data_IF_277905159919
#
_entry.id   IF_277905159919
#
_cell.length_a   1.000
_cell.length_b   1.000
_cell.length_c   1.000
_cell.angle_alpha   90.00
_cell.angle_beta   90.00
_cell.angle_gamma   90.00
#
_symmetry.space_group_name_H-M   'P 1'
#
loop_
_entity.id
_entity.type
_entity.pdbx_description
1 polymer ?
#
# COMPACT_ATOMS: atom_id res chain seq x y z
N UNK A 1 18.91 -19.60 -0.45
CA UNK A 1 17.68 -19.54 -1.27
C UNK A 1 17.65 -17.86 -1.64
N UNK A 2 17.33 -17.73 -2.92
CA UNK A 2 17.09 -16.15 -3.07
C UNK A 2 15.78 -15.28 -2.36
N UNK A 3 16.19 -14.25 -1.75
CA UNK A 3 14.59 -13.62 -1.26
C UNK A 3 14.12 -12.40 -2.35
N UNK A 4 13.47 -12.87 -2.78
CA UNK A 4 12.16 -12.04 -3.77
C UNK A 4 12.01 -10.77 -3.19
N UNK A 5 12.23 -9.45 -3.84
CA UNK A 5 11.82 -8.04 -3.41
C UNK A 5 10.89 -7.54 -4.42
N UNK A 6 10.29 -6.47 -4.11
CA UNK A 6 10.12 -5.68 -5.05
C UNK A 6 9.87 -4.24 -4.75
N UNK A 7 9.65 -3.30 -5.48
CA UNK A 7 9.73 -1.58 -5.01
C UNK A 7 8.45 -0.85 -5.55
N UNK A 8 7.62 -0.24 -5.06
CA UNK A 8 6.67 1.01 -5.30
C UNK A 8 6.55 2.21 -4.97
N UNK A 9 6.86 3.11 -6.26
CA UNK A 9 6.72 4.36 -6.06
C UNK A 9 5.56 4.57 -5.72
N UNK A 10 4.87 5.62 -4.83
CA UNK A 10 3.68 6.16 -4.64
C UNK A 10 3.20 7.00 -5.18
N UNK A 11 2.32 7.33 -5.61
CA UNK A 11 1.86 8.64 -6.17
C UNK A 11 1.10 9.77 -5.61
N UNK A 12 0.28 10.74 -5.28
CA UNK A 12 -0.50 11.20 -5.23
C UNK A 12 -1.68 11.60 -6.55
N UNK A 13 -2.61 10.60 -6.01
CA UNK A 13 -4.31 10.80 -6.83
C UNK A 13 -4.41 12.59 -7.08
N UNK A 14 -4.37 12.68 -8.55
CA UNK A 14 -4.64 14.33 -8.90
C UNK A 14 -6.03 14.23 -10.23
N UNK A 15 -6.62 15.24 -9.61
CA UNK A 15 -7.83 15.23 -11.02
C UNK A 15 -7.59 16.46 -11.95
N UNK A 16 -6.47 16.95 -11.79
CA UNK A 16 -5.52 17.84 -12.78
C UNK A 16 -4.79 17.03 -13.57
N UNK A 17 -4.98 16.35 -15.11
CA UNK A 17 -4.45 14.84 -15.73
C UNK A 17 -3.65 15.87 -16.80
N UNK A 18 -3.55 17.46 -16.73
CA UNK A 18 -2.56 18.29 -17.61
C UNK A 18 -1.44 18.07 -16.26
N UNK A 19 -1.19 17.59 -15.31
CA UNK A 19 0.53 17.95 -14.60
C UNK A 19 0.89 16.81 -14.26
N UNK A 20 2.10 16.54 -14.39
CA UNK A 20 2.63 15.18 -14.14
C UNK A 20 2.13 14.85 -12.35
N UNK A 21 1.84 13.07 -12.05
CA UNK A 21 1.67 12.81 -10.97
C UNK A 21 2.93 13.26 -10.10
N UNK A 22 2.45 13.56 -8.94
CA UNK A 22 3.33 14.05 -7.97
C UNK A 22 3.69 12.80 -7.01
N UNK A 23 5.20 12.46 -7.25
CA UNK A 23 5.84 11.27 -6.25
C UNK A 23 5.85 11.51 -4.70
N UNK A 24 5.01 10.69 -3.87
CA UNK A 24 5.01 11.11 -2.77
C UNK A 24 5.96 10.10 -1.74
N UNK A 25 6.84 9.15 -2.49
CA UNK A 25 7.61 8.62 -1.64
C UNK A 25 7.61 7.01 -2.36
N UNK A 26 8.63 5.90 -1.35
CA UNK A 26 8.69 4.45 -1.87
C UNK A 26 8.34 3.54 -0.82
N UNK A 27 8.15 2.51 -1.39
CA UNK A 27 7.48 1.37 -0.46
C UNK A 27 8.23 0.20 -0.90
N UNK A 28 9.49 -0.10 0.07
CA UNK A 28 10.02 -1.51 -0.46
C UNK A 28 9.30 -2.85 0.14
N UNK A 29 9.42 -4.12 -1.21
CA UNK A 29 8.46 -5.21 -0.48
C UNK A 29 9.94 -6.20 -0.54
N UNK A 30 9.96 -6.93 0.69
CA UNK A 30 11.02 -8.34 1.07
C UNK A 30 10.42 -9.45 1.33
N UNK A 31 10.25 -10.68 0.50
CA UNK A 31 9.73 -11.86 0.89
C UNK A 31 10.66 -12.55 2.08
N UNK A 32 9.92 -12.98 3.49
CA UNK A 32 10.74 -13.75 4.34
C UNK A 32 10.37 -15.14 4.71
N UNK A 33 10.29 -16.12 4.02
CA UNK A 33 9.28 -17.17 4.15
C UNK A 33 8.18 -16.77 3.71
N UNK A 34 7.29 -17.64 4.51
CA UNK A 34 5.99 -17.36 5.23
C UNK A 34 5.16 -15.48 5.34
N UNK A 35 6.13 -14.79 4.96
CA UNK A 35 5.54 -13.39 4.86
C UNK A 35 6.72 -12.38 4.28
N UNK A 36 5.50 -11.42 3.56
CA UNK A 36 6.56 -10.48 3.22
C UNK A 36 6.85 -9.25 4.57
N UNK A 37 7.86 -8.88 4.58
CA UNK A 37 8.52 -7.13 5.30
C UNK A 37 7.99 -5.80 4.31
N UNK A 38 7.64 -5.14 4.48
CA UNK A 38 6.81 -3.76 3.70
C UNK A 38 7.44 -2.71 4.30
N UNK A 39 8.10 -1.74 4.05
CA UNK A 39 9.30 -0.87 4.58
C UNK A 39 9.62 0.62 3.61
N UNK A 40 8.90 1.88 4.12
CA UNK A 40 8.94 2.82 3.62
C UNK A 40 8.72 4.20 3.97
N UNK A 41 8.95 5.54 3.36
CA UNK A 41 9.09 6.49 3.47
C UNK A 41 7.74 7.16 2.87
N UNK A 42 6.97 8.21 3.10
CA UNK A 42 5.67 8.98 2.60
C UNK A 42 5.98 10.29 3.26
N UNK A 43 5.44 11.22 2.51
CA UNK A 43 5.61 12.58 2.37
C UNK A 43 3.91 13.27 2.12
N UNK A 44 4.26 14.32 2.98
CA UNK A 44 3.44 15.15 2.60
C UNK A 44 1.57 14.97 2.70
N UNK A 45 1.43 13.96 3.52
CA UNK A 45 0.13 13.05 3.67
C UNK A 45 -0.36 13.81 4.98
N UNK A 46 -1.89 14.13 5.12
CA UNK A 46 -2.29 14.66 5.79
C UNK A 46 -2.07 13.93 7.83
N UNK A 47 -2.41 14.71 8.82
CA UNK A 47 -1.85 13.97 9.72
C UNK A 47 -2.91 12.99 10.20
N UNK A 48 -2.68 11.75 10.99
CA UNK A 48 -3.96 10.70 10.92
C UNK A 48 -3.59 9.37 10.74
N UNK A 49 -4.22 8.17 10.36
CA UNK A 49 -4.54 7.04 10.31
C UNK A 49 -4.64 7.12 8.61
N UNK A 50 -4.11 6.76 7.69
CA UNK A 50 -4.85 6.16 6.05
C UNK A 50 -4.98 4.74 5.57
N UNK A 51 -5.74 4.17 5.24
CA UNK A 51 -5.68 3.39 4.52
C UNK A 51 -5.04 2.81 3.77
N UNK A 52 -4.66 1.75 3.48
CA UNK A 52 -3.12 0.95 2.89
C UNK A 52 -3.58 -0.34 2.75
N UNK A 53 -3.73 -0.59 1.46
CA UNK A 53 -4.09 -1.84 0.36
C UNK A 53 -3.43 -1.59 -0.81
N UNK A 54 -3.21 -3.08 -1.31
CA UNK A 54 -2.79 -3.28 -2.44
C UNK A 54 -3.89 -3.93 -3.63
N UNK A 55 -4.17 -2.77 -4.44
CA UNK A 55 -5.37 -2.79 -5.35
C UNK A 55 -5.02 -4.46 -6.49
N UNK A 56 -6.00 -4.73 -7.37
CA UNK A 56 -6.27 -5.42 -8.23
C UNK A 56 -5.41 -5.26 -9.31
N UNK A 57 -5.22 -4.45 -9.75
CA UNK A 57 -4.30 -3.89 -11.30
C UNK A 57 -3.34 -2.82 -10.54
N UNK A 58 -2.19 -2.81 -11.40
CA UNK A 58 -1.36 -2.09 -11.86
C UNK A 58 -1.42 -0.78 -12.72
N UNK A 59 -2.86 -0.44 -12.91
CA UNK A 59 -2.89 0.62 -13.79
C UNK A 59 -3.23 1.88 -12.88
N UNK A 60 -2.49 3.44 -12.90
CA UNK A 60 -2.49 4.40 -12.07
C UNK A 60 -3.64 5.32 -13.00
N UNK A 61 -3.69 5.39 -13.66
CA UNK A 61 -4.50 6.18 -14.58
C UNK A 61 -6.00 6.36 -13.89
N UNK A 62 -6.26 8.00 -14.22
CA UNK A 62 -7.55 7.99 -14.33
C UNK A 62 -7.72 8.98 -12.44
N UNK A 63 -6.48 9.49 -12.22
CA UNK A 63 -6.81 9.65 -10.63
C UNK A 63 -6.89 7.96 -9.83
N UNK A 64 -5.85 7.46 -10.22
CA UNK A 64 -5.49 5.79 -9.26
C UNK A 64 -7.14 5.07 -9.29
N UNK A 65 -7.93 5.65 -9.98
CA UNK A 65 -9.19 4.81 -9.95
C UNK A 65 -9.70 3.40 -11.03
N UNK A 66 -8.57 3.26 -11.76
CA UNK A 66 -8.30 2.46 -12.87
C UNK A 66 -7.50 1.46 -11.86
N UNK A 67 -7.08 1.08 -11.15
CA UNK A 67 -5.86 0.55 -10.14
C UNK A 67 -7.65 -0.80 -9.67
N UNK A 68 -8.90 -0.75 -9.62
CA UNK A 68 -9.70 -1.60 -9.24
C UNK A 68 -9.97 -1.72 -7.65
N UNK A 69 -10.56 -2.82 -7.29
CA UNK A 69 -11.24 -3.09 -5.87
C UNK A 69 -9.82 -3.38 -5.01
N UNK A 70 -9.78 -3.92 -3.77
CA UNK A 70 -8.64 -4.09 -3.18
C UNK A 70 -7.74 -5.43 -3.97
N UNK A 71 -7.31 -6.40 -3.69
CA UNK A 71 -6.08 -7.70 -4.26
C UNK A 71 -7.00 -8.66 -3.23
N UNK A 72 -8.38 -9.66 -4.06
CA UNK A 72 -9.32 -10.33 -3.24
C UNK A 72 -9.25 -11.56 -4.14
N UNK A 73 -8.53 -12.25 -4.76
CA UNK A 73 -8.73 -14.05 -5.00
C UNK A 73 -8.98 -14.38 -4.31
N UNK A 74 -9.31 -14.48 -3.15
CA UNK A 74 -10.28 -15.26 -2.23
C UNK A 74 -11.52 -15.05 -1.86
N UNK A 75 -11.74 -14.18 -2.53
CA UNK A 75 -13.64 -13.64 -2.38
C UNK A 75 -14.30 -13.37 -1.12
N UNK A 76 -13.59 -13.16 -0.42
CA UNK A 76 -13.85 -12.35 1.33
C UNK A 76 -14.21 -10.96 1.27
N UNK A 77 -14.87 -10.75 2.20
CA UNK A 77 -15.01 -9.26 2.17
C UNK A 77 -13.83 -8.66 3.46
N UNK A 78 -13.90 -7.04 3.27
CA UNK A 78 -12.81 -6.59 3.54
C UNK A 78 -12.60 -6.89 5.09
N UNK A 79 -11.32 -6.44 6.08
CA UNK A 79 -10.88 -6.62 7.18
C UNK A 79 -9.75 -5.98 7.18
N UNK A 80 -9.87 -6.27 9.00
CA UNK A 80 -8.45 -5.13 9.44
C UNK A 80 -7.07 -5.57 9.24
N UNK A 81 -5.92 -5.22 10.07
CA UNK A 81 -4.77 -5.78 10.41
C UNK A 81 -4.85 -6.15 11.58
N UNK A 82 -5.55 -7.46 11.19
CA UNK A 82 -5.35 -9.05 11.87
C UNK A 82 -6.19 -9.61 11.32
N UNK A 83 -7.39 -9.77 11.04
CA UNK A 83 -8.65 -10.24 10.65
C UNK A 83 -8.31 -11.62 9.66
N UNK A 84 -8.92 -13.00 10.19
CA UNK A 84 -8.72 -13.94 9.29
C UNK A 84 -9.53 -13.96 8.35
N UNK A 85 -10.74 -13.50 8.06
CA UNK A 85 -11.32 -12.57 6.89
C UNK A 85 -11.24 -11.42 6.47
N UNK A 86 -11.02 -11.45 5.66
CA UNK A 86 -10.41 -9.49 4.89
C UNK A 86 -9.96 -10.09 3.83
N UNK A 87 -9.72 -9.35 2.49
CA UNK A 87 -8.88 -9.20 1.38
C UNK A 87 -7.28 -9.63 1.28
N UNK A 88 -7.19 -10.07 0.74
CA UNK A 88 -5.67 -10.19 0.52
C UNK A 88 -4.52 -9.36 0.34
N UNK A 89 -5.03 -8.07 -0.19
CA UNK A 89 -4.43 -6.95 -0.19
C UNK A 89 -4.93 -5.79 0.76
N UNK A 90 -5.24 -6.29 2.24
CA UNK A 90 -6.14 -5.37 3.35
C UNK A 90 -4.90 -5.19 4.59
N UNK A 91 -4.21 -4.26 3.93
CA UNK A 91 -2.95 -4.06 4.78
C UNK A 91 -3.35 -2.79 6.55
N UNK A 92 -4.11 -2.60 6.58
CA UNK A 92 -4.19 -1.68 7.90
C UNK A 92 -4.71 -0.89 7.49
N UNK A 93 -4.26 0.27 8.55
CA UNK A 93 -3.44 2.10 8.10
C UNK A 93 -2.11 2.12 8.39
N UNK A 94 -1.21 3.33 7.08
CA UNK A 94 -0.46 3.78 7.77
C UNK A 94 -0.62 5.01 8.54
N UNK A 95 0.06 5.53 9.56
CA UNK A 95 -0.20 6.79 10.73
C UNK A 95 0.85 8.13 10.38
N UNK A 96 0.34 8.89 10.84
CA UNK A 96 1.41 10.30 9.77
C UNK A 96 1.23 10.88 11.68
N UNK A 97 2.17 10.79 11.92
CA UNK A 97 2.59 11.91 13.01
C UNK A 97 2.46 12.98 12.80
N UNK A 98 2.27 13.59 14.14
CA UNK A 98 2.25 15.53 14.47
C UNK A 98 3.65 16.13 13.97
N UNK A 99 4.54 15.21 13.26
CA UNK A 99 5.84 16.07 12.59
C UNK A 99 5.97 15.23 11.54
N UNK A 100 6.33 15.89 10.38
CA UNK A 100 6.46 15.99 9.00
C UNK A 100 7.17 14.77 8.54
N UNK A 101 7.28 13.62 9.11
CA UNK A 101 8.17 12.44 8.24
C UNK A 101 7.69 10.86 9.06
N UNK A 102 6.43 10.65 8.05
CA UNK A 102 6.50 9.15 8.34
C UNK A 102 7.29 7.64 7.60
N UNK A 103 8.07 7.24 8.43
CA UNK A 103 8.18 5.87 7.78
C UNK A 103 8.07 5.17 8.99
N UNK A 104 7.71 4.26 7.77
CA UNK A 104 6.99 3.05 8.33
C UNK A 104 7.34 1.32 8.31
N UNK A 105 7.37 0.35 9.16
CA UNK A 105 7.45 -0.52 9.30
C UNK A 105 6.37 -1.57 9.17
N UNK A 106 5.65 -2.67 8.18
CA UNK A 106 4.52 -3.35 8.01
C UNK A 106 5.12 -4.50 7.85
N UNK A 107 4.13 -5.46 8.35
CA UNK A 107 4.28 -7.11 7.83
C UNK A 107 3.10 -7.45 7.26
N UNK A 108 2.98 -8.12 6.55
CA UNK A 108 1.60 -9.23 6.00
C UNK A 108 2.30 -10.51 6.07
N UNK A 109 1.54 -11.47 6.62
CA UNK A 109 1.50 -12.95 6.99
C UNK A 109 0.31 -13.80 5.93
N UNK A 110 -0.30 -12.77 4.84
CA UNK A 110 -1.20 -13.14 3.89
C UNK A 110 -0.38 -13.44 2.29
N UNK A 111 0.28 -12.47 1.97
CA UNK A 111 1.37 -12.83 0.74
C UNK A 111 1.96 -13.65 0.46
N UNK A 112 1.39 -15.48 1.02
CA UNK A 112 2.01 -16.50 1.11
C UNK A 112 1.30 -17.30 0.04
#
# INVERSE_FOLDING_TARGET
MKTVRARAYVFRASQDLTQPLQNIGTIDFAQYGGYVKINGTLSGLPQGPHGFHIHEKGDIANSCLNAGPHFNPTQQVHGGQHDAIRHVGDLGNIEVPVRFISSHLFRSTKFN
#
